data_IF_464621952573
#
_entry.id   IF_464621952573
#
_cell.length_a   1.000
_cell.length_b   1.000
_cell.length_c   1.000
_cell.angle_alpha   90.00
_cell.angle_beta   90.00
_cell.angle_gamma   90.00
#
_symmetry.space_group_name_H-M   'P 1'
#
loop_
_entity.id
_entity.type
_entity.pdbx_description
1 polymer ?
#
# COMPACT_ATOMS: atom_id res chain seq x y z
N UNK A 1 -39.73 10.43 -40.17
CA UNK A 1 -39.93 10.62 -38.83
C UNK A 1 -40.44 9.57 -38.00
N UNK A 2 -39.26 8.59 -37.02
CA UNK A 2 -38.15 9.11 -36.19
C UNK A 2 -37.84 7.75 -35.87
N UNK A 3 -36.41 7.43 -36.26
CA UNK A 3 -35.19 6.00 -35.86
C UNK A 3 -34.08 6.74 -35.14
N UNK A 4 -34.35 7.79 -34.35
CA UNK A 4 -33.03 8.05 -33.74
C UNK A 4 -32.77 7.10 -32.26
N UNK A 5 -34.29 6.94 -31.68
CA UNK A 5 -33.71 6.54 -30.24
C UNK A 5 -32.77 5.15 -29.80
N UNK A 6 -32.29 4.20 -30.62
CA UNK A 6 -31.18 3.21 -30.92
C UNK A 6 -29.90 3.63 -30.76
N UNK A 7 -29.68 4.44 -31.55
CA UNK A 7 -28.08 5.36 -31.69
C UNK A 7 -27.54 5.85 -30.05
N UNK A 8 -28.63 6.47 -29.27
CA UNK A 8 -27.88 6.66 -27.86
C UNK A 8 -27.94 5.91 -26.84
N UNK A 9 -28.38 4.74 -27.14
CA UNK A 9 -28.39 3.44 -26.13
C UNK A 9 -26.92 3.13 -26.60
N UNK A 10 -26.44 2.69 -27.10
CA UNK A 10 -25.27 2.23 -27.47
C UNK A 10 -23.89 2.82 -27.37
N UNK A 11 -23.85 4.08 -27.12
CA UNK A 11 -22.95 4.96 -26.85
C UNK A 11 -22.31 4.79 -25.09
N UNK A 12 -23.50 4.41 -24.32
CA UNK A 12 -23.51 4.48 -22.74
C UNK A 12 -22.42 2.90 -22.63
N UNK A 13 -22.02 2.25 -23.07
CA UNK A 13 -21.36 1.05 -22.76
C UNK A 13 -20.10 0.66 -22.79
N UNK A 14 -19.30 1.68 -23.36
CA UNK A 14 -17.75 2.06 -23.49
C UNK A 14 -16.96 2.99 -22.40
N UNK A 15 -17.35 2.64 -20.99
CA UNK A 15 -16.52 3.25 -19.66
C UNK A 15 -16.11 2.61 -18.70
N UNK A 16 -16.32 1.34 -18.78
CA UNK A 16 -15.50 0.42 -17.55
C UNK A 16 -13.99 -0.33 -18.08
N UNK A 17 -13.35 0.84 -17.89
CA UNK A 17 -11.91 0.32 -18.29
C UNK A 17 -11.46 0.15 -17.20
N UNK A 18 -11.77 -0.96 -16.41
CA UNK A 18 -11.19 -1.79 -15.74
C UNK A 18 -9.31 -1.66 -15.64
N UNK A 19 -9.16 -0.44 -15.08
CA UNK A 19 -7.55 -0.73 -14.34
C UNK A 19 -6.55 -1.46 -14.11
N UNK A 20 -6.57 -2.40 -14.78
CA UNK A 20 -5.19 -3.61 -14.59
C UNK A 20 -4.03 -2.93 -13.70
N UNK A 21 -4.28 -3.20 -12.58
CA UNK A 21 -2.64 -2.64 -11.77
C UNK A 21 -1.50 -2.64 -12.19
N UNK A 22 -0.66 -1.80 -12.43
CA UNK A 22 0.83 -1.89 -12.98
C UNK A 22 1.51 -2.69 -11.85
N UNK A 23 2.61 -3.03 -12.61
CA UNK A 23 3.13 -3.88 -12.08
C UNK A 23 4.00 -3.52 -10.62
N UNK A 24 3.67 -2.31 -10.06
CA UNK A 24 4.16 -1.59 -9.06
C UNK A 24 3.35 -1.47 -7.86
N UNK A 25 1.80 -1.62 -8.70
CA UNK A 25 0.60 -1.58 -8.06
C UNK A 25 0.41 -3.36 -7.51
N UNK A 26 0.60 -4.33 -8.50
CA UNK A 26 0.49 -5.58 -7.94
C UNK A 26 1.44 -6.06 -6.80
N UNK A 27 2.71 -5.36 -7.02
CA UNK A 27 3.99 -5.85 -6.15
C UNK A 27 3.40 -5.18 -4.80
N UNK A 28 3.14 -4.00 -4.86
CA UNK A 28 2.33 -2.90 -3.19
C UNK A 28 1.32 -4.35 -2.65
N UNK A 29 0.09 -4.80 -3.48
CA UNK A 29 -0.42 -5.55 -2.95
C UNK A 29 -0.20 -6.70 -2.24
N UNK A 30 0.43 -7.47 -3.17
CA UNK A 30 1.37 -8.89 -2.59
C UNK A 30 2.03 -8.69 -1.45
N UNK A 31 2.54 -7.31 -0.91
CA UNK A 31 3.32 -7.18 0.56
C UNK A 31 2.11 -6.91 1.19
N UNK A 32 1.33 -6.69 1.25
CA UNK A 32 0.14 -5.69 2.33
C UNK A 32 -0.72 -7.64 2.46
N UNK A 33 -0.87 -8.86 0.97
CA UNK A 33 -1.69 -9.86 1.83
C UNK A 33 -0.20 -10.54 2.18
N UNK A 34 0.88 -10.17 2.34
CA UNK A 34 1.74 -11.43 2.87
C UNK A 34 1.60 -10.47 4.62
N UNK A 35 0.99 -9.23 4.72
CA UNK A 35 1.12 -9.02 6.05
C UNK A 35 -0.08 -9.59 6.85
N UNK A 36 -0.83 -9.53 5.74
CA UNK A 36 -2.30 -9.87 5.87
C UNK A 36 -1.90 -11.51 7.10
N UNK A 37 -1.48 -12.03 5.93
CA UNK A 37 -0.90 -13.77 6.05
C UNK A 37 -0.42 -14.06 7.35
N UNK A 38 0.78 -13.20 7.19
CA UNK A 38 1.46 -13.57 8.35
C UNK A 38 1.14 -12.73 9.81
N UNK A 39 -0.30 -12.37 10.43
CA UNK A 39 -0.74 -11.77 11.17
C UNK A 39 0.15 -10.82 12.02
N UNK A 40 0.51 -9.62 10.98
CA UNK A 40 1.30 -8.57 10.91
C UNK A 40 0.20 -7.63 11.58
N UNK A 41 0.93 -6.27 12.77
CA UNK A 41 0.00 -5.17 13.31
C UNK A 41 0.25 -4.17 11.98
N UNK A 42 1.32 -4.19 11.79
CA UNK A 42 1.21 -2.85 10.70
C UNK A 42 2.51 -3.21 9.79
N UNK A 43 2.24 -2.44 8.36
CA UNK A 43 2.90 -2.63 7.16
C UNK A 43 3.41 -0.87 6.91
N UNK A 44 4.35 -0.26 6.70
CA UNK A 44 4.65 0.84 5.68
C UNK A 44 5.75 0.79 4.62
N UNK A 45 4.93 1.16 3.60
CA UNK A 45 6.15 1.24 2.31
C UNK A 45 6.44 2.74 1.85
N UNK A 46 7.72 3.11 2.19
CA UNK A 46 8.28 4.24 2.12
C UNK A 46 8.64 4.37 0.60
N UNK A 47 8.84 5.29 -0.22
CA UNK A 47 9.71 5.61 -1.17
C UNK A 47 9.64 6.96 -2.08
N UNK A 48 10.84 7.69 -1.99
CA UNK A 48 11.11 9.10 -2.21
C UNK A 48 10.30 9.73 -1.17
N UNK A 49 10.81 9.64 0.17
CA UNK A 49 9.96 10.04 1.47
C UNK A 49 8.33 9.96 1.21
N UNK A 50 7.40 9.27 0.00
CA UNK A 50 6.13 9.10 -0.07
C UNK A 50 5.82 7.77 0.60
N UNK A 51 4.90 7.99 1.17
CA UNK A 51 4.32 6.60 1.73
C UNK A 51 2.89 6.15 0.85
N UNK A 52 3.52 5.22 -0.15
CA UNK A 52 2.50 3.76 -0.79
C UNK A 52 2.20 3.06 -0.43
N UNK A 53 2.27 2.51 0.92
CA UNK A 53 1.48 1.79 1.63
C UNK A 53 1.50 1.85 3.14
N UNK A 54 0.85 2.13 3.95
CA UNK A 54 0.11 2.46 5.46
C UNK A 54 -1.11 1.34 5.84
N UNK A 55 -0.46 0.17 5.67
CA UNK A 55 -1.65 -1.05 6.48
C UNK A 55 -1.76 -1.00 7.81
N UNK A 56 -2.58 -0.90 8.70
CA UNK A 56 -2.87 -1.76 10.01
C UNK A 56 -3.86 -2.48 10.26
N UNK A 57 -3.67 -3.94 10.84
CA UNK A 57 -4.91 -4.97 11.07
C UNK A 57 -5.81 -3.91 11.86
N UNK A 58 -7.05 -4.43 11.43
CA UNK A 58 -8.42 -3.90 11.80
C UNK A 58 -7.97 -4.35 13.62
N UNK A 59 -8.43 -3.40 14.75
CA UNK A 59 -8.36 -3.68 16.06
C UNK A 59 -6.76 -3.86 16.88
N UNK A 60 -5.83 -3.54 15.89
CA UNK A 60 -4.66 -3.46 16.49
C UNK A 60 -4.19 -2.71 17.44
N UNK A 61 -3.26 -2.50 18.01
CA UNK A 61 -2.70 -1.69 18.96
C UNK A 61 -2.38 0.08 18.50
N UNK A 62 -3.05 1.12 18.67
CA UNK A 62 -2.29 2.36 18.07
C UNK A 62 -1.47 2.46 19.18
N UNK A 63 -0.47 1.66 20.05
CA UNK A 63 0.13 2.39 20.53
C UNK A 63 1.45 2.23 19.88
N UNK A 64 2.33 2.96 20.06
CA UNK A 64 4.13 2.11 20.08
C UNK A 64 4.26 0.81 20.02
N UNK A 65 4.89 -0.13 18.90
CA UNK A 65 4.94 -1.27 18.95
C UNK A 65 6.48 -1.36 19.38
N UNK A 66 6.89 -2.65 20.39
CA UNK A 66 7.86 -2.97 20.44
C UNK A 66 9.01 -3.17 19.53
N UNK A 67 10.01 -2.80 19.43
CA UNK A 67 11.04 -2.33 17.92
C UNK A 67 11.94 -3.59 18.49
N UNK A 68 12.16 -4.20 19.22
CA UNK A 68 12.68 -5.64 19.60
C UNK A 68 14.45 -5.56 19.05
N UNK A 69 15.11 -6.28 18.56
CA UNK A 69 16.01 -6.06 18.17
C UNK A 69 16.81 -4.52 16.99
N UNK A 70 15.43 -4.73 16.26
CA UNK A 70 15.42 -3.41 15.36
C UNK A 70 15.87 -2.70 16.09
N UNK A 71 16.11 -2.04 17.66
CA UNK A 71 16.67 -1.04 18.13
C UNK A 71 17.97 -1.28 18.18
N UNK A 72 18.61 -1.98 18.15
CA UNK A 72 20.06 -2.53 17.93
C UNK A 72 20.49 -1.24 16.57
N UNK A 73 19.77 -1.26 15.52
CA UNK A 73 20.02 -0.44 14.77
C UNK A 73 20.41 1.17 14.48
N UNK A 74 19.43 1.05 15.39
CA UNK A 74 19.46 2.91 15.94
C UNK A 74 20.51 2.87 16.98
N UNK A 75 20.91 2.19 18.35
CA UNK A 75 21.93 2.61 18.77
C UNK A 75 23.29 2.30 17.94
N UNK A 76 23.51 1.33 16.50
CA UNK A 76 24.33 1.59 15.74
C UNK A 76 24.85 2.88 15.29
N UNK A 77 23.61 3.54 14.81
CA UNK A 77 23.68 4.91 14.20
C UNK A 77 23.99 5.68 15.20
N UNK A 78 24.09 5.19 16.44
CA UNK A 78 24.54 6.30 17.67
C UNK A 78 25.86 6.54 17.81
N UNK A 79 26.49 5.18 17.39
CA UNK A 79 27.59 4.96 17.89
C UNK A 79 28.67 5.35 16.51
N UNK A 80 28.15 5.34 15.81
CA UNK A 80 28.55 5.52 14.46
C UNK A 80 28.89 7.10 14.57
N UNK A 81 27.71 7.90 14.96
CA UNK A 81 27.86 9.60 15.05
C UNK A 81 28.81 9.82 16.62
N UNK A 82 29.74 8.86 16.96
CA UNK A 82 30.43 8.95 17.94
C UNK A 82 32.11 8.73 17.18
N UNK A 83 31.85 7.70 16.00
CA UNK A 83 33.20 8.06 15.66
C UNK A 83 33.48 8.82 14.18
N UNK A 84 32.34 9.64 13.80
CA UNK A 84 32.56 10.71 12.87
C UNK A 84 31.82 11.97 13.04
#
# INVERSE_FOLDING_TARGET
MIWIPTLLLALASVAASAHAPTSSEAALNTLVDGAKASQSDTLMVVHDGKTLVDYRRPGAPTAPIDMMSATKSLVGIGVGRMLT
#
